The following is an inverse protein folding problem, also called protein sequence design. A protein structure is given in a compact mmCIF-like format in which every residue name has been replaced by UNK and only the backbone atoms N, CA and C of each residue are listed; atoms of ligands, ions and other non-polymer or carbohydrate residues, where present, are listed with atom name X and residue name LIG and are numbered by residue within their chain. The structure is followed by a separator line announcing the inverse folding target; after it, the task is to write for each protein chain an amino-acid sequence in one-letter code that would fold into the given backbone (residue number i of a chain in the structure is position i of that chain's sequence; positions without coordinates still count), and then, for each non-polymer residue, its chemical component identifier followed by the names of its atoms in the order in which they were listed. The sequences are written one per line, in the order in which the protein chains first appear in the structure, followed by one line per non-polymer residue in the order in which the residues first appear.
data_IF_133905066608
#
_entry.id   IF_133905066608
#
_cell.length_a   1.000
_cell.length_b   1.000
_cell.length_c   1.000
_cell.angle_alpha   90.00
_cell.angle_beta   90.00
_cell.angle_gamma   90.00
#
_symmetry.space_group_name_H-M   'P 1'
#
loop_
_entity.id
_entity.type
_entity.pdbx_description
1 polymer ?
#
# COMPACT_ATOMS: atom_id res chain seq x y z
N UNK A 1 7.93 -73.44 -4.91
CA UNK A 1 8.61 -73.67 -5.90
C UNK A 1 9.10 -72.27 -6.58
N UNK A 2 10.39 -72.37 -7.10
CA UNK A 2 11.74 -71.30 -6.64
C UNK A 2 11.22 -69.90 -5.77
N UNK A 3 12.81 -70.19 -5.36
CA UNK A 3 14.20 -69.99 -4.89
C UNK A 3 14.31 -68.65 -4.99
N UNK A 4 14.65 -67.67 -4.30
CA UNK A 4 15.65 -67.77 -2.97
C UNK A 4 17.25 -67.19 -3.30
N UNK A 5 17.73 -66.52 -2.46
CA UNK A 5 19.05 -65.72 -2.78
C UNK A 5 19.08 -64.22 -3.46
N UNK A 6 19.65 -63.37 -3.00
CA UNK A 6 20.21 -62.67 -1.72
C UNK A 6 20.69 -62.00 -1.38
N UNK A 7 20.80 -60.83 -0.54
CA UNK A 7 21.29 -59.70 -0.28
C UNK A 7 22.36 -59.34 0.52
N UNK A 8 23.34 -58.58 0.26
CA UNK A 8 24.18 -58.39 1.45
C UNK A 8 24.20 -56.82 1.96
N UNK A 9 23.73 -56.53 3.04
CA UNK A 9 24.40 -56.40 4.07
C UNK A 9 25.22 -54.54 4.06
N UNK A 10 24.46 -53.60 4.69
CA UNK A 10 25.04 -52.59 5.04
C UNK A 10 25.96 -52.72 6.48
N UNK A 11 27.10 -51.94 6.10
CA UNK A 11 28.01 -52.30 7.60
C UNK A 11 28.14 -50.43 7.84
N UNK A 12 27.22 -50.16 8.98
CA UNK A 12 27.41 -49.14 10.31
C UNK A 12 28.95 -49.16 11.12
N UNK A 13 30.03 -48.70 10.83
CA UNK A 13 30.36 -48.38 11.88
C UNK A 13 30.50 -46.56 12.27
N UNK A 14 30.01 -46.86 13.40
CA UNK A 14 29.79 -45.64 14.43
C UNK A 14 30.76 -44.87 14.56
N UNK A 15 30.66 -43.98 15.66
CA UNK A 15 31.46 -42.49 15.89
C UNK A 15 32.51 -42.75 16.34
N UNK A 16 33.77 -41.97 15.74
CA UNK A 16 35.14 -41.73 16.75
C UNK A 16 34.75 -40.33 17.25
N UNK A 17 35.16 -40.28 19.09
CA UNK A 17 35.40 -38.96 19.93
C UNK A 17 36.04 -38.03 19.43
N UNK A 18 35.38 -36.77 20.32
CA UNK A 18 36.03 -36.36 21.00
C UNK A 18 37.85 -35.97 21.13
N UNK A 19 38.17 -34.59 20.20
CA UNK A 19 39.28 -33.85 19.93
C UNK A 19 39.24 -32.42 20.17
N UNK A 20 38.73 -32.05 21.99
CA UNK A 20 39.00 -30.69 21.67
C UNK A 20 39.95 -29.97 21.82
N UNK A 21 40.61 -28.92 20.59
CA UNK A 21 41.61 -28.39 20.99
C UNK A 21 40.74 -26.84 20.62
N UNK A 22 41.39 -25.97 21.73
CA UNK A 22 41.05 -25.04 21.74
C UNK A 22 41.16 -23.81 20.42
N UNK A 23 41.07 -22.94 20.33
CA UNK A 23 41.35 -22.20 19.38
C UNK A 23 42.31 -21.04 20.13
N UNK A 24 43.69 -21.46 19.97
CA UNK A 24 44.75 -20.08 20.32
C UNK A 24 44.57 -18.74 19.49
N UNK A 25 43.88 -17.95 20.51
CA UNK A 25 44.02 -16.42 19.83
C UNK A 25 45.55 -15.91 19.47
N UNK A 26 45.42 -16.01 18.48
CA UNK A 26 46.42 -15.24 17.97
C UNK A 26 46.91 -13.83 18.84
N UNK A 27 48.27 -13.43 18.88
CA UNK A 27 48.25 -11.99 19.90
C UNK A 27 48.38 -11.36 18.71
N UNK A 28 48.54 -9.95 19.02
CA UNK A 28 48.34 -8.69 18.05
C UNK A 28 49.97 -8.62 17.23
N UNK A 29 50.38 -8.88 16.97
CA UNK A 29 51.60 -8.49 15.71
C UNK A 29 51.52 -7.03 15.96
N UNK A 30 51.83 -6.69 16.49
CA UNK A 30 52.51 -4.51 16.38
C UNK A 30 54.13 -5.05 15.46
N UNK A 31 54.14 -4.45 14.04
CA UNK A 31 55.08 -3.82 13.33
C UNK A 31 55.91 -2.54 14.05
N UNK A 32 56.42 -2.30 15.00
CA UNK A 32 56.67 -1.07 15.02
C UNK A 32 57.90 -0.78 14.10
N UNK A 33 57.68 -0.49 13.14
CA UNK A 33 58.92 -0.17 11.99
C UNK A 33 58.66 1.23 11.98
N UNK A 34 59.53 2.11 11.97
CA UNK A 34 59.68 3.53 11.62
C UNK A 34 59.72 3.63 10.05
N UNK A 35 59.47 4.87 9.42
CA UNK A 35 59.47 4.75 7.94
C UNK A 35 60.32 5.03 7.28
N UNK A 36 61.28 3.79 6.84
CA UNK A 36 62.40 3.87 6.24
C UNK A 36 61.92 4.38 4.06
N UNK A 37 61.93 5.75 4.36
CA UNK A 37 61.56 6.04 3.04
C UNK A 37 63.09 5.98 2.26
N UNK A 38 62.91 4.60 1.38
CA UNK A 38 63.46 4.09 0.08
C UNK A 38 62.94 3.93 -0.93
N UNK A 39 63.02 5.30 -1.72
CA UNK A 39 62.63 5.94 -2.83
C UNK A 39 63.12 4.23 -3.93
N UNK A 40 62.27 3.39 -3.39
CA UNK A 40 62.26 1.93 -5.08
C UNK A 40 61.36 2.56 -5.91
N UNK A 41 61.86 3.82 -6.60
CA UNK A 41 61.54 3.67 -8.21
C UNK A 41 60.98 2.10 -8.62
N UNK A 42 60.04 1.64 -7.95
CA UNK A 42 59.26 0.22 -8.90
C UNK A 42 58.84 0.51 -10.16
N UNK A 43 59.96 0.29 -10.82
CA UNK A 43 59.15 -0.29 -12.39
C UNK A 43 58.65 -1.01 -11.93
N UNK A 44 56.90 -0.90 -12.06
CA UNK A 44 55.89 -1.59 -12.22
C UNK A 44 55.77 -1.69 -13.70
N UNK A 45 56.25 -2.52 -14.16
CA UNK A 45 55.43 -3.17 -15.50
C UNK A 45 54.00 -2.20 -15.53
N UNK A 46 54.03 -1.41 -16.52
CA UNK A 46 52.29 -1.17 -16.40
C UNK A 46 51.84 -2.61 -17.26
N UNK A 47 51.05 -3.39 -16.69
CA UNK A 47 50.25 -4.16 -17.33
C UNK A 47 49.10 -4.00 -18.33
N UNK A 48 48.84 -3.01 -18.62
CA UNK A 48 48.35 -2.23 -19.63
C UNK A 48 48.93 -1.82 -20.87
N UNK A 49 50.95 -2.02 -21.00
CA UNK A 49 51.37 -1.41 -21.80
C UNK A 49 51.59 -2.19 -23.03
N UNK A 50 51.49 -3.54 -22.77
CA UNK A 50 51.70 -4.59 -23.69
C UNK A 50 50.80 -4.98 -24.19
N UNK A 51 49.17 -4.53 -24.50
CA UNK A 51 48.18 -4.95 -25.19
C UNK A 51 47.01 -3.77 -25.50
N UNK A 52 47.93 -3.51 -26.46
CA UNK A 52 47.24 -2.42 -27.50
C UNK A 52 46.52 -3.50 -28.51
N UNK A 53 45.26 -3.59 -28.86
CA UNK A 53 44.45 -4.18 -29.46
C UNK A 53 45.87 -4.48 -30.97
N UNK A 54 46.12 -5.62 -30.99
CA UNK A 54 47.14 -5.69 -32.25
C UNK A 54 46.17 -5.68 -33.35
N UNK A 55 46.35 -5.08 -34.26
CA UNK A 55 45.65 -4.41 -35.61
C UNK A 55 45.16 -5.53 -36.84
N UNK A 56 44.25 -6.11 -36.54
CA UNK A 56 43.91 -7.00 -37.47
C UNK A 56 44.58 -6.93 -38.60
N UNK A 57 45.49 -5.57 -39.24
CA UNK A 57 46.22 -5.75 -40.70
C UNK A 57 47.27 -5.83 -39.99
N UNK A 58 48.01 -5.51 -39.31
CA UNK A 58 49.61 -6.25 -38.60
C UNK A 58 49.12 -7.46 -38.27
N UNK A 59 48.48 -8.29 -38.14
CA UNK A 59 48.53 -9.93 -38.21
C UNK A 59 48.47 -9.98 -39.57
N UNK A 60 47.69 -9.84 -40.03
CA UNK A 60 47.44 -10.01 -41.83
C UNK A 60 49.00 -10.21 -42.55
N UNK A 61 49.62 -8.59 -42.25
CA UNK A 61 50.65 -8.03 -42.78
C UNK A 61 52.14 -9.07 -42.90
N UNK A 62 52.24 -9.52 -41.02
CA UNK A 62 52.97 -10.27 -40.47
C UNK A 62 52.70 -12.37 -41.15
N UNK A 63 51.83 -12.98 -41.26
CA UNK A 63 51.25 -13.85 -42.11
C UNK A 63 51.68 -13.84 -43.36
N UNK A 64 51.45 -12.71 -44.23
CA UNK A 64 52.12 -12.68 -45.64
C UNK A 64 53.18 -12.51 -45.63
N UNK A 65 53.98 -11.81 -44.71
CA UNK A 65 55.52 -11.83 -44.95
C UNK A 65 56.00 -13.23 -44.49
N UNK A 66 55.73 -13.67 -43.31
CA UNK A 66 55.86 -15.02 -43.08
C UNK A 66 56.05 -16.17 -43.69
N UNK A 67 54.42 -16.08 -45.08
CA UNK A 67 54.04 -16.92 -46.24
C UNK A 67 55.35 -16.86 -47.27
N UNK A 68 55.78 -15.61 -47.51
CA UNK A 68 56.63 -14.81 -49.06
C UNK A 68 57.68 -15.73 -48.57
N UNK A 69 58.37 -15.29 -46.98
CA UNK A 69 59.68 -15.45 -46.43
C UNK A 69 59.83 -16.96 -46.87
N UNK A 70 59.11 -18.21 -46.39
CA UNK A 70 58.90 -19.59 -46.12
C UNK A 70 59.23 -19.85 -47.98
N UNK A 71 58.52 -19.54 -48.50
CA UNK A 71 58.07 -19.59 -50.25
C UNK A 71 59.74 -19.26 -50.65
N UNK A 72 60.11 -18.42 -50.68
CA UNK A 72 61.96 -18.21 -50.71
C UNK A 72 62.61 -19.36 -50.46
N UNK A 73 62.40 -18.82 -49.25
CA UNK A 73 63.46 -20.54 -48.93
C UNK A 73 63.26 -21.82 -49.47
N UNK A 74 61.95 -21.90 -49.71
CA UNK A 74 61.81 -23.49 -50.48
C UNK A 74 62.27 -23.15 -52.00
N UNK A 75 62.08 -22.18 -52.53
CA UNK A 75 62.62 -21.93 -53.47
C UNK A 75 64.41 -22.25 -54.04
N UNK A 76 65.00 -21.21 -53.27
CA UNK A 76 66.25 -21.19 -52.89
C UNK A 76 66.82 -22.92 -52.56
N UNK A 77 66.26 -23.59 -51.74
CA UNK A 77 66.38 -24.87 -51.51
C UNK A 77 66.33 -26.16 -52.57
N UNK A 78 65.34 -25.65 -53.66
CA UNK A 78 65.04 -26.37 -54.76
C UNK A 78 66.24 -26.04 -55.84
N UNK A 79 66.54 -24.56 -56.00
CA UNK A 79 67.51 -23.84 -56.90
C UNK A 79 68.74 -24.73 -56.41
N UNK A 80 69.48 -24.65 -55.15
CA UNK A 80 70.36 -24.92 -54.66
C UNK A 80 70.33 -26.70 -55.04
N UNK A 81 69.62 -27.75 -54.96
CA UNK A 81 69.11 -29.70 -55.53
C UNK A 81 69.35 -29.67 -57.03
N UNK A 82 68.36 -28.34 -57.89
CA UNK A 82 69.49 -28.03 -59.27
C UNK A 82 70.57 -28.15 -59.58
N UNK A 83 71.23 -26.91 -58.93
CA UNK A 83 72.36 -27.24 -59.47
C UNK A 83 73.27 -28.20 -58.47
N UNK A 84 73.67 -28.67 -57.80
CA UNK A 84 74.05 -29.70 -57.38
C UNK A 84 73.77 -31.03 -58.29
N UNK A 85 72.68 -31.56 -58.32
CA UNK A 85 72.49 -32.84 -58.88
C UNK A 85 72.09 -33.00 -60.27
N UNK A 86 71.89 -31.59 -61.03
CA UNK A 86 71.53 -31.77 -62.36
C UNK A 86 73.43 -32.14 -62.90
N UNK A 87 74.44 -31.36 -62.15
CA UNK A 87 76.33 -32.58 -63.31
C UNK A 87 76.12 -34.04 -62.75
N UNK A 88 75.61 -34.62 -61.55
CA UNK A 88 75.57 -35.67 -61.44
C UNK A 88 74.80 -36.67 -62.30
N UNK A 89 73.61 -36.10 -62.55
CA UNK A 89 72.40 -36.64 -63.59
C UNK A 89 73.39 -36.76 -65.10
N UNK A 90 73.97 -35.61 -65.52
CA UNK A 90 74.82 -35.66 -66.68
C UNK A 90 75.84 -36.93 -66.57
N UNK A 91 76.31 -37.13 -66.04
CA UNK A 91 77.50 -38.25 -65.80
C UNK A 91 77.04 -39.27 -65.79
N UNK A 92 75.72 -39.86 -65.34
CA UNK A 92 75.15 -40.92 -65.61
C UNK A 92 73.87 -40.64 -66.71
N UNK A 93 74.08 -40.18 -67.36
CA UNK A 93 72.71 -40.11 -68.61
C UNK A 93 73.33 -40.14 -70.13
N UNK A 94 72.83 -41.41 -70.73
CA UNK A 94 73.34 -40.28 -72.38
C UNK A 94 73.16 -39.58 -72.54
N UNK A 95 74.28 -39.21 -73.44
CA UNK A 95 74.80 -37.53 -74.19
C UNK A 95 73.12 -37.38 -74.87
N UNK A 96 72.58 -38.12 -75.58
CA UNK A 96 71.14 -37.56 -76.44
C UNK A 96 70.13 -37.32 -75.04
N UNK A 97 70.41 -37.72 -73.93
CA UNK A 97 69.18 -37.18 -72.67
C UNK A 97 69.73 -36.15 -71.46
N UNK A 98 70.52 -35.83 -71.75
CA UNK A 98 71.13 -34.31 -70.89
C UNK A 98 70.17 -33.51 -70.99
N UNK A 99 69.91 -33.18 -71.79
CA UNK A 99 68.54 -32.05 -71.74
C UNK A 99 67.44 -32.66 -70.22
N UNK A 100 67.05 -33.93 -70.12
CA UNK A 100 66.37 -33.89 -69.26
C UNK A 100 66.56 -33.99 -67.65
N UNK A 101 68.26 -33.77 -67.60
CA UNK A 101 69.14 -34.15 -66.24
C UNK A 101 68.35 -32.70 -65.25
N UNK A 102 68.01 -31.59 -65.11
CA UNK A 102 67.49 -31.18 -64.33
C UNK A 102 65.84 -31.43 -63.65
N UNK A 103 65.37 -32.23 -64.67
CA UNK A 103 63.81 -32.07 -64.73
C UNK A 103 63.79 -33.15 -63.39
N UNK A 104 64.64 -34.49 -62.61
CA UNK A 104 64.45 -35.07 -61.94
C UNK A 104 64.72 -34.32 -60.52
N UNK A 105 65.86 -33.74 -60.51
CA UNK A 105 65.92 -32.81 -59.02
C UNK A 105 65.04 -31.89 -58.56
N UNK A 106 64.12 -31.48 -59.61
CA UNK A 106 62.98 -30.68 -59.44
C UNK A 106 61.48 -31.47 -59.03
N UNK A 107 61.55 -32.70 -59.56
CA UNK A 107 60.29 -33.24 -59.44
C UNK A 107 60.74 -34.13 -58.29
N UNK A 108 61.28 -34.47 -57.52
CA UNK A 108 62.10 -35.12 -56.56
C UNK A 108 61.48 -34.03 -55.38
N UNK A 109 62.38 -32.40 -55.13
CA UNK A 109 62.42 -31.67 -54.32
C UNK A 109 60.28 -31.26 -54.63
N UNK A 110 59.87 -31.38 -55.38
CA UNK A 110 58.18 -30.95 -55.53
C UNK A 110 57.92 -31.84 -54.81
N UNK A 111 57.84 -33.39 -54.41
CA UNK A 111 57.06 -34.29 -53.80
C UNK A 111 58.01 -33.98 -52.92
N UNK A 112 58.94 -33.85 -52.14
CA UNK A 112 59.13 -33.11 -50.69
C UNK A 112 58.28 -32.43 -50.60
N UNK A 113 58.19 -31.01 -50.77
CA UNK A 113 57.97 -30.10 -50.82
C UNK A 113 55.95 -30.62 -50.63
N UNK A 114 55.29 -31.54 -51.21
CA UNK A 114 54.04 -31.54 -51.89
C UNK A 114 53.88 -32.27 -50.10
N UNK A 115 54.71 -33.74 -49.70
CA UNK A 115 54.53 -34.42 -48.81
C UNK A 115 54.50 -33.38 -47.10
N UNK A 116 54.93 -32.81 -46.98
CA UNK A 116 55.63 -31.79 -46.17
C UNK A 116 54.27 -30.81 -45.95
N UNK A 117 54.21 -30.30 -47.15
CA UNK A 117 52.96 -29.67 -46.83
C UNK A 117 51.22 -30.27 -46.70
N UNK A 118 51.33 -31.81 -47.29
CA UNK A 118 50.13 -32.55 -47.41
C UNK A 118 49.62 -32.68 -45.64
N UNK A 119 50.96 -32.84 -45.35
CA UNK A 119 50.68 -33.04 -42.77
C UNK A 119 50.21 -31.59 -42.58
N UNK A 120 50.18 -30.56 -43.02
CA UNK A 120 49.63 -29.02 -42.97
C UNK A 120 48.38 -29.20 -43.16
N UNK A 121 48.00 -29.63 -44.58
CA UNK A 121 46.35 -29.50 -44.80
C UNK A 121 45.72 -30.87 -43.88
N UNK A 122 46.38 -31.83 -44.00
CA UNK A 122 45.85 -32.90 -43.05
C UNK A 122 45.39 -32.70 -41.73
N UNK A 123 46.32 -32.07 -41.08
CA UNK A 123 46.00 -31.38 -39.73
C UNK A 123 44.63 -30.47 -39.43
N UNK A 124 45.03 -29.42 -40.45
CA UNK A 124 43.58 -28.81 -40.51
C UNK A 124 42.51 -29.33 -40.78
N UNK A 125 42.52 -30.70 -41.41
CA UNK A 125 41.07 -31.10 -41.29
C UNK A 125 40.20 -32.11 -39.89
N UNK A 126 41.21 -31.96 -39.01
CA UNK A 126 41.16 -32.69 -37.44
C UNK A 126 41.37 -33.75 -37.70
N UNK A 127 41.66 -34.59 -38.55
CA UNK A 127 42.26 -36.09 -38.84
C UNK A 127 43.71 -35.99 -38.39
N UNK A 128 44.34 -36.75 -37.24
CA UNK A 128 45.38 -37.02 -36.45
C UNK A 128 46.05 -37.76 -37.30
N UNK A 129 47.20 -37.45 -38.40
CA UNK A 129 47.75 -38.56 -39.51
C UNK A 129 48.84 -39.90 -38.72
N UNK A 130 48.52 -39.50 -37.47
CA UNK A 130 49.28 -40.88 -36.37
C UNK A 130 50.66 -40.41 -36.82
N UNK A 131 51.21 -41.96 -36.54
CA UNK A 131 52.90 -41.39 -36.90
C UNK A 131 53.19 -41.58 -38.19
N UNK A 132 52.59 -42.30 -39.20
CA UNK A 132 52.54 -41.95 -40.49
C UNK A 132 53.58 -41.17 -41.20
N UNK A 133 53.13 -39.11 -41.16
CA UNK A 133 53.72 -38.47 -42.03
C UNK A 133 55.06 -38.35 -41.08
N UNK A 134 55.57 -38.55 -39.77
CA UNK A 134 56.72 -38.71 -39.32
C UNK A 134 57.89 -39.69 -39.76
N UNK A 135 57.07 -40.95 -39.95
CA UNK A 135 57.85 -41.97 -40.80
C UNK A 135 58.04 -41.26 -42.15
N UNK A 136 57.25 -41.04 -43.25
CA UNK A 136 57.81 -40.95 -44.21
C UNK A 136 58.44 -39.45 -44.20
N UNK A 137 58.79 -38.95 -43.74
CA UNK A 137 59.60 -37.76 -43.47
C UNK A 137 60.83 -38.07 -43.39
N UNK A 138 60.72 -39.44 -41.92
CA UNK A 138 62.26 -39.54 -42.05
C UNK A 138 62.55 -40.45 -42.93
N UNK A 139 62.06 -41.49 -43.81
CA UNK A 139 62.79 -42.35 -44.48
C UNK A 139 63.04 -41.39 -45.74
N UNK A 140 61.55 -40.07 -46.31
CA UNK A 140 62.16 -39.23 -47.25
C UNK A 140 63.70 -39.21 -47.15
N UNK A 141 63.86 -38.27 -45.74
CA UNK A 141 65.07 -37.14 -45.87
C UNK A 141 66.00 -38.02 -45.51
N UNK A 142 66.48 -39.15 -44.96
CA UNK A 142 67.34 -40.39 -44.73
C UNK A 142 68.03 -40.65 -46.56
N UNK A 143 67.10 -40.92 -47.26
CA UNK A 143 67.08 -41.36 -48.36
C UNK A 143 68.11 -39.84 -49.04
N UNK A 144 67.60 -38.86 -49.32
CA UNK A 144 67.73 -37.46 -49.77
C UNK A 144 69.33 -37.58 -49.13
N UNK A 145 69.42 -37.51 -47.92
CA UNK A 145 70.82 -37.50 -46.72
C UNK A 145 71.51 -38.42 -47.49
N UNK A 146 71.18 -39.86 -47.87
CA UNK A 146 71.99 -40.71 -48.60
C UNK A 146 72.49 -40.29 -49.82
N UNK A 147 71.72 -40.41 -50.72
CA UNK A 147 71.71 -39.83 -52.17
C UNK A 147 73.22 -38.97 -52.12
N UNK A 148 72.94 -37.15 -51.56
CA UNK A 148 73.71 -36.31 -51.56
C UNK A 148 74.99 -37.09 -51.05
N UNK A 149 75.09 -37.75 -49.74
CA UNK A 149 76.57 -37.88 -48.94
C UNK A 149 76.82 -39.14 -49.81
N UNK A 150 76.49 -40.08 -50.52
CA UNK A 150 77.27 -41.06 -51.67
C UNK A 150 78.20 -40.51 -52.21
N UNK A 151 78.20 -40.11 -53.31
CA UNK A 151 79.72 -39.89 -54.44
C UNK A 151 80.33 -39.42 -52.79
N UNK A 152 80.32 -38.95 -52.72
CA UNK A 152 82.07 -38.16 -51.29
C UNK A 152 82.03 -39.32 -50.26
N UNK A 153 81.38 -40.35 -49.76
CA UNK A 153 81.53 -41.22 -49.21
C UNK A 153 82.42 -42.39 -49.44
N UNK A 154 81.94 -42.47 -50.97
CA UNK A 154 82.52 -43.71 -51.88
C UNK A 154 84.06 -43.48 -52.09
N UNK A 155 84.17 -41.77 -52.47
CA UNK A 155 85.32 -41.11 -52.27
C UNK A 155 86.35 -41.29 -51.20
N UNK A 156 85.68 -41.48 -49.97
CA UNK A 156 86.23 -41.41 -49.02
C UNK A 156 86.39 -39.62 -48.17
N UNK A 157 85.81 -38.88 -48.99
CA UNK A 157 86.27 -37.74 -48.95
C UNK A 157 84.89 -36.92 -47.27
N UNK A 158 85.50 -37.26 -46.35
CA UNK A 158 84.95 -36.64 -45.04
C UNK A 158 84.53 -35.63 -45.05
N UNK A 159 85.36 -34.68 -45.48
CA UNK A 159 84.40 -33.43 -45.87
C UNK A 159 83.57 -32.83 -46.59
N UNK A 160 83.72 -33.30 -47.90
CA UNK A 160 82.70 -33.48 -48.96
C UNK A 160 81.26 -34.33 -48.32
N UNK A 161 81.27 -35.28 -47.45
CA UNK A 161 80.14 -36.10 -46.55
C UNK A 161 79.58 -34.91 -45.83
N UNK A 162 80.73 -34.19 -45.05
CA UNK A 162 80.07 -32.96 -43.78
C UNK A 162 79.48 -32.08 -44.65
N UNK A 163 79.56 -31.52 -45.73
CA UNK A 163 79.19 -30.12 -46.27
C UNK A 163 77.80 -30.96 -47.11
N UNK A 164 78.00 -32.09 -48.00
CA UNK A 164 76.84 -32.62 -48.50
C UNK A 164 75.56 -32.54 -47.56
N UNK A 165 75.99 -33.05 -46.33
CA UNK A 165 75.06 -33.89 -45.32
C UNK A 165 74.39 -32.19 -44.09
N UNK A 166 74.54 -31.23 -44.52
CA UNK A 166 74.12 -29.86 -43.86
C UNK A 166 73.24 -29.52 -44.31
N UNK A 167 72.77 -29.37 -45.29
CA UNK A 167 71.41 -28.70 -45.91
C UNK A 167 70.57 -29.83 -45.83
N UNK A 168 70.29 -31.47 -46.31
CA UNK A 168 69.19 -32.36 -45.66
C UNK A 168 69.39 -32.31 -44.41
N UNK A 169 69.99 -32.07 -43.46
CA UNK A 169 69.97 -32.29 -41.92
C UNK A 169 69.42 -31.20 -41.31
N UNK A 170 69.64 -30.01 -41.52
CA UNK A 170 68.96 -28.64 -41.49
C UNK A 170 67.14 -28.76 -41.86
N UNK A 171 66.81 -29.75 -43.06
CA UNK A 171 65.88 -29.77 -43.55
C UNK A 171 64.96 -30.43 -42.76
N UNK A 172 65.76 -31.77 -41.92
CA UNK A 172 64.66 -32.37 -41.14
C UNK A 172 64.69 -31.93 -39.28
N UNK A 173 65.83 -31.31 -39.27
CA UNK A 173 65.55 -30.64 -38.23
C UNK A 173 64.50 -29.55 -38.20
N UNK A 174 64.34 -28.66 -39.24
CA UNK A 174 63.49 -27.32 -39.59
C UNK A 174 62.01 -28.18 -39.75
N UNK A 175 62.20 -29.15 -40.20
CA UNK A 175 60.78 -29.91 -40.16
C UNK A 175 59.94 -30.49 -39.16
N UNK A 176 60.52 -30.90 -38.27
CA UNK A 176 60.51 -31.50 -36.63
C UNK A 176 60.32 -30.20 -36.04
N UNK A 177 60.71 -29.49 -36.10
CA UNK A 177 60.90 -28.30 -34.73
C UNK A 177 59.68 -26.90 -35.69
N UNK A 178 59.47 -27.18 -36.47
CA UNK A 178 58.08 -26.55 -37.16
C UNK A 178 56.85 -26.98 -36.88
N UNK A 179 57.27 -28.48 -36.59
CA UNK A 179 55.93 -29.29 -36.44
C UNK A 179 55.71 -28.81 -34.71
N UNK A 180 56.28 -29.11 -33.94
CA UNK A 180 56.16 -28.82 -32.56
C UNK A 180 55.99 -27.38 -32.52
N UNK A 181 56.76 -26.42 -32.69
CA UNK A 181 55.81 -24.77 -32.85
C UNK A 181 54.56 -24.83 -33.62
N UNK A 182 54.59 -25.70 -34.23
CA UNK A 182 52.52 -25.18 -34.95
C UNK A 182 51.58 -25.66 -34.18
N UNK A 183 52.09 -26.73 -33.13
CA UNK A 183 51.15 -27.58 -32.41
C UNK A 183 51.48 -26.58 -30.96
N UNK A 184 52.37 -26.06 -30.56
CA UNK A 184 52.48 -25.39 -29.26
C UNK A 184 51.56 -23.96 -29.29
N UNK A 185 51.72 -23.19 -30.93
CA UNK A 185 50.90 -22.05 -30.99
C UNK A 185 49.41 -22.58 -31.69
N UNK A 186 49.26 -23.49 -31.72
CA UNK A 186 47.43 -23.97 -32.34
C UNK A 186 46.99 -24.29 -31.04
N UNK A 187 47.69 -24.69 -29.78
CA UNK A 187 47.24 -24.72 -28.31
C UNK A 187 46.88 -24.04 -27.75
N UNK A 188 47.95 -23.20 -27.77
CA UNK A 188 47.80 -21.61 -27.06
C UNK A 188 47.06 -20.61 -27.63
N UNK A 189 46.11 -20.56 -29.17
CA UNK A 189 45.11 -20.04 -29.58
C UNK A 189 43.82 -20.83 -29.18
N UNK A 190 43.70 -22.13 -29.27
CA UNK A 190 42.88 -22.95 -28.43
C UNK A 190 42.45 -22.68 -26.97
N UNK A 191 43.10 -22.47 -26.75
CA UNK A 191 42.82 -22.25 -24.99
C UNK A 191 42.99 -21.08 -25.03
N UNK A 192 43.39 -20.14 -25.82
CA UNK A 192 42.97 -18.39 -25.45
C UNK A 192 41.38 -18.40 -25.99
N UNK A 193 40.83 -18.87 -27.31
CA UNK A 193 39.61 -18.82 -27.79
C UNK A 193 38.51 -19.00 -26.89
N UNK A 194 38.93 -20.45 -26.01
CA UNK A 194 38.16 -21.21 -25.04
C UNK A 194 37.90 -20.08 -23.59
N UNK A 195 39.11 -19.52 -23.49
CA UNK A 195 38.58 -19.02 -22.41
C UNK A 195 38.37 -17.48 -22.33
N UNK A 196 38.22 -16.92 -23.84
CA UNK A 196 37.44 -16.04 -24.51
C UNK A 196 35.68 -16.14 -24.05
N UNK A 197 35.67 -17.25 -25.11
CA UNK A 197 34.03 -17.75 -24.90
C UNK A 197 33.50 -17.71 -23.63
N UNK A 198 34.49 -18.09 -22.61
CA UNK A 198 34.01 -19.05 -20.93
C UNK A 198 33.83 -18.10 -20.58
N UNK A 199 34.57 -16.57 -20.61
CA UNK A 199 34.86 -14.62 -20.27
C UNK A 199 33.60 -14.47 -20.78
N UNK A 200 33.32 -14.53 -22.36
CA UNK A 200 31.75 -13.74 -22.48
C UNK A 200 30.41 -14.87 -22.31
N UNK A 201 30.64 -16.35 -21.86
CA UNK A 201 29.09 -16.90 -21.14
C UNK A 201 29.35 -16.36 -19.74
N UNK A 202 30.24 -16.49 -19.35
CA UNK A 202 30.02 -15.44 -17.53
C UNK A 202 29.81 -13.99 -17.75
N UNK A 203 29.98 -13.34 -18.26
CA UNK A 203 29.70 -11.88 -18.54
C UNK A 203 28.16 -11.92 -18.62
N UNK A 204 27.51 -12.89 -19.66
CA UNK A 204 26.13 -12.73 -20.31
C UNK A 204 25.41 -13.10 -19.05
N UNK A 205 25.98 -15.18 -18.90
CA UNK A 205 25.05 -14.96 -17.24
C UNK A 205 25.13 -13.92 -16.12
N UNK A 206 26.05 -13.20 -16.09
CA UNK A 206 26.42 -12.39 -14.61
C UNK A 206 24.96 -10.70 -15.08
N UNK A 207 25.20 -10.74 -16.35
CA UNK A 207 24.11 -9.81 -17.07
C UNK A 207 22.43 -9.86 -16.67
N UNK A 208 22.55 -11.37 -17.35
CA UNK A 208 21.15 -11.90 -16.92
C UNK A 208 20.95 -12.14 -15.62
N UNK A 209 21.37 -12.70 -14.84
CA UNK A 209 21.29 -12.16 -13.02
C UNK A 209 21.12 -10.97 -12.96
N UNK A 210 21.85 -10.24 -13.24
CA UNK A 210 21.83 -8.63 -12.60
C UNK A 210 20.17 -7.92 -13.22
N UNK A 211 19.68 -8.37 -14.64
CA UNK A 211 18.48 -8.20 -14.89
C UNK A 211 17.68 -8.75 -14.02
N UNK A 212 17.77 -9.93 -14.17
CA UNK A 212 16.72 -10.72 -13.12
C UNK A 212 16.47 -10.41 -11.72
N UNK A 213 17.46 -9.85 -11.17
CA UNK A 213 17.49 -9.02 -9.88
C UNK A 213 16.76 -7.83 -10.10
N UNK A 214 16.82 -7.30 -10.49
CA UNK A 214 16.37 -5.92 -10.60
C UNK A 214 14.93 -5.97 -11.35
N UNK A 215 14.68 -6.91 -11.93
CA UNK A 215 13.17 -7.30 -12.07
C UNK A 215 12.25 -7.53 -10.80
N UNK A 216 12.77 -8.27 -9.95
CA UNK A 216 12.37 -8.93 -9.11
C UNK A 216 12.52 -7.93 -7.38
N UNK A 217 13.20 -7.43 -7.60
CA UNK A 217 13.18 -5.66 -6.42
C UNK A 217 11.80 -4.67 -7.10
N UNK A 218 11.62 -4.63 -8.00
CA UNK A 218 11.03 -4.12 -8.84
C UNK A 218 9.54 -4.65 -8.62
N UNK A 219 8.91 -6.11 -8.34
CA UNK A 219 7.87 -6.87 -8.23
C UNK A 219 7.92 -6.52 -6.79
N UNK A 220 8.91 -6.66 -6.04
CA UNK A 220 8.87 -6.59 -4.50
C UNK A 220 8.38 -4.90 -3.98
N UNK A 221 9.09 -3.82 -4.29
CA UNK A 221 8.21 -2.66 -4.71
C UNK A 221 6.90 -2.35 -4.58
N UNK A 222 6.77 -2.91 -6.03
CA UNK A 222 5.22 -2.54 -6.18
C UNK A 222 4.40 -3.35 -5.12
N UNK A 223 4.48 -4.39 -4.92
CA UNK A 223 3.71 -5.27 -3.87
C UNK A 223 3.75 -4.69 -2.24
N UNK A 224 5.14 -3.87 -2.30
CA UNK A 224 5.02 -3.39 -0.85
C UNK A 224 4.16 -1.74 -0.86
N UNK A 225 4.44 -0.89 -2.14
CA UNK A 225 3.70 0.07 -2.01
C UNK A 225 2.14 -0.20 -2.03
N UNK A 226 1.61 -1.69 -2.95
CA UNK A 226 0.60 -1.63 -3.31
C UNK A 226 -0.07 -2.17 -1.63
N UNK A 227 0.46 -2.54 -0.57
CA UNK A 227 0.09 -2.85 0.55
C UNK A 227 0.02 -1.90 1.44
N UNK A 228 1.20 -0.83 1.13
CA UNK A 228 1.12 0.71 2.06
C UNK A 228 -0.33 1.21 1.70
N UNK A 229 -0.70 1.31 0.55
CA UNK A 229 -1.73 1.75 -0.38
C UNK A 229 -2.89 1.33 0.06
N UNK A 230 -3.25 -0.36 0.53
CA UNK A 230 -4.49 -0.92 0.84
C UNK A 230 -4.59 -0.26 2.80
N UNK A 231 -3.44 -0.78 3.44
CA UNK A 231 -3.72 -0.29 4.92
C UNK A 231 -3.70 1.23 4.93
N UNK A 232 -3.09 2.39 4.15
CA UNK A 232 -3.82 3.81 4.30
C UNK A 232 -5.24 3.65 4.39
N UNK A 233 -5.40 2.96 2.76
CA UNK A 233 -6.98 3.20 2.52
C UNK A 233 -7.84 2.71 4.08
N UNK A 234 -7.75 1.36 4.45
CA UNK A 234 -8.25 0.58 5.36
C UNK A 234 -8.02 2.00 6.72
N UNK A 235 -7.20 2.48 7.13
CA UNK A 235 -6.49 2.84 8.29
C UNK A 235 -7.75 4.81 7.75
N UNK A 236 -8.26 5.45 6.85
CA UNK A 236 -8.71 6.31 6.69
C UNK A 236 -10.12 5.77 7.08
N UNK A 237 -10.33 4.29 6.04
CA UNK A 237 -11.78 4.12 6.02
C UNK A 237 -12.30 3.69 7.68
N UNK A 238 -11.29 3.28 8.58
CA UNK A 238 -11.61 3.08 10.06
C UNK A 238 -11.70 4.23 10.71
N UNK A 239 -11.13 5.19 10.29
CA UNK A 239 -11.25 6.63 10.94
C UNK A 239 -12.50 7.24 10.36
N UNK A 240 -13.12 6.89 9.17
CA UNK A 240 -14.23 8.01 8.99
C UNK A 240 -15.21 6.94 9.47
N UNK A 241 -15.54 5.85 9.88
CA UNK A 241 -16.30 4.87 10.19
C UNK A 241 -16.28 5.49 11.68
N UNK A 242 -15.28 5.38 12.47
CA UNK A 242 -14.77 6.00 14.01
C UNK A 242 -15.93 7.20 13.70
N UNK A 243 -15.68 8.51 13.15
CA UNK A 243 -16.07 9.88 13.03
C UNK A 243 -17.55 9.88 12.99
N UNK A 244 -18.32 8.82 11.91
CA UNK A 244 -19.77 8.46 11.50
C UNK A 244 -20.20 7.81 12.86
N UNK A 245 -19.49 7.13 13.91
CA UNK A 245 -20.08 6.80 14.72
C UNK A 245 -20.28 7.30 16.02
N UNK A 246 -19.21 8.72 16.44
CA UNK A 246 -19.19 9.48 17.05
C UNK A 246 -20.27 10.66 16.94
N UNK A 247 -20.53 10.86 15.28
CA UNK A 247 -21.61 11.63 14.81
C UNK A 247 -23.39 11.27 15.12
N UNK A 248 -23.17 9.94 15.16
CA UNK A 248 -23.99 9.30 14.87
C UNK A 248 -24.74 9.19 16.36
N UNK A 249 -23.88 9.08 17.43
CA UNK A 249 -23.89 8.87 19.09
C UNK A 249 -24.09 10.29 19.68
N UNK A 250 -23.60 11.50 18.52
CA UNK A 250 -24.06 12.89 19.48
C UNK A 250 -25.00 13.42 18.80
N UNK A 251 -25.46 12.66 17.90
CA UNK A 251 -27.18 13.17 17.31
C UNK A 251 -28.00 12.05 18.59
N UNK A 252 -27.89 11.08 18.22
CA UNK A 252 -28.73 10.18 19.01
C UNK A 252 -28.70 11.14 20.46
N UNK A 253 -27.49 11.23 21.02
CA UNK A 253 -27.91 11.98 22.39
C UNK A 253 -28.61 13.24 22.17
N UNK A 254 -28.15 14.00 21.14
CA UNK A 254 -29.21 15.12 21.01
C UNK A 254 -30.37 15.22 20.89
N UNK A 255 -31.19 14.48 20.26
CA UNK A 255 -32.84 13.80 20.34
C UNK A 255 -33.02 13.46 21.33
N UNK A 256 -32.64 12.58 21.91
CA UNK A 256 -32.57 12.33 23.24
C UNK A 256 -32.80 13.21 24.47
N UNK A 257 -31.91 14.36 24.70
CA UNK A 257 -32.23 15.21 25.39
C UNK A 257 -33.03 16.09 24.44
N UNK A 258 -33.09 16.33 23.33
CA UNK A 258 -34.28 17.28 22.91
C UNK A 258 -35.51 16.64 23.30
N UNK A 259 -35.94 15.15 23.00
CA UNK A 259 -37.23 14.57 23.33
C UNK A 259 -37.41 14.59 25.44
N UNK A 260 -36.53 14.83 26.17
CA UNK A 260 -36.85 14.79 27.32
C UNK A 260 -36.77 16.37 27.59
N UNK A 261 -36.28 17.31 27.12
CA UNK A 261 -36.37 18.80 27.42
C UNK A 261 -38.13 19.22 27.10
N UNK A 262 -38.68 18.10 25.81
CA UNK A 262 -39.79 18.16 25.28
C UNK A 262 -41.30 17.85 26.32
N UNK A 263 -40.52 16.65 26.72
CA UNK A 263 -41.36 15.77 28.01
C UNK A 263 -41.57 16.56 29.32
N UNK A 264 -40.48 17.16 29.56
CA UNK A 264 -40.49 18.05 30.32
C UNK A 264 -41.45 19.44 30.54
N UNK A 265 -41.30 19.93 29.03
CA UNK A 265 -42.04 21.33 28.66
C UNK A 265 -43.64 20.73 28.34
N UNK A 266 -43.73 19.57 28.43
CA UNK A 266 -45.31 18.80 28.20
C UNK A 266 -45.67 18.93 29.74
N UNK A 267 -44.81 18.36 30.59
CA UNK A 267 -45.19 17.80 31.74
C UNK A 267 -45.42 19.24 32.66
N UNK A 268 -44.55 20.19 32.58
CA UNK A 268 -44.92 21.98 32.91
C UNK A 268 -46.14 22.35 32.64
N UNK A 269 -46.70 22.25 31.52
CA UNK A 269 -47.66 22.81 31.11
C UNK A 269 -48.70 22.38 31.23
N UNK A 270 -48.88 21.03 31.75
CA UNK A 270 -50.08 20.14 32.21
C UNK A 270 -50.37 20.51 33.69
N UNK A 271 -48.99 20.70 34.09
CA UNK A 271 -49.16 21.24 35.88
C UNK A 271 -49.82 22.60 35.68
N UNK A 272 -49.08 23.35 34.98
CA UNK A 272 -49.71 25.26 34.73
C UNK A 272 -51.57 24.72 34.07
N UNK A 273 -51.62 24.04 33.75
CA UNK A 273 -53.04 24.11 33.28
C UNK A 273 -54.15 23.54 34.61
N UNK A 274 -53.75 22.78 35.12
CA UNK A 274 -54.23 21.55 36.21
C UNK A 274 -54.16 22.96 37.04
N UNK A 275 -53.20 23.55 37.34
CA UNK A 275 -53.27 24.89 38.54
C UNK A 275 -54.26 25.86 38.38
N UNK A 276 -54.25 26.10 37.01
CA UNK A 276 -55.45 27.36 36.43
C UNK A 276 -57.01 26.85 36.75
N UNK A 277 -57.24 24.92 36.18
CA UNK A 277 -58.55 24.38 36.40
C UNK A 277 -58.75 24.38 38.28
N UNK A 278 -58.00 23.99 38.73
CA UNK A 278 -58.34 24.21 40.52
C UNK A 278 -58.70 25.57 40.79
N UNK A 279 -57.31 26.46 40.55
CA UNK A 279 -57.91 27.98 40.97
C UNK A 279 -59.48 27.96 39.89
N UNK A 280 -59.37 27.99 39.11
CA UNK A 280 -60.69 28.36 38.44
C UNK A 280 -62.10 27.32 39.02
N UNK A 281 -62.32 26.04 39.52
CA UNK A 281 -63.04 26.04 40.19
C UNK A 281 -63.47 26.12 41.82
N UNK A 282 -62.00 26.83 42.05
CA UNK A 282 -62.12 27.02 43.27
C UNK A 282 -62.78 28.74 43.52
N UNK A 283 -62.35 29.46 42.32
CA UNK A 283 -62.94 30.60 42.42
C UNK A 283 -64.92 30.43 42.12
N UNK A 284 -65.50 29.58 41.09
CA UNK A 284 -66.71 29.08 41.01
C UNK A 284 -67.31 28.81 42.31
N UNK A 285 -66.78 27.74 42.82
CA UNK A 285 -67.11 27.49 44.55
C UNK A 285 -67.51 28.62 45.61
N UNK A 286 -66.22 29.58 45.42
CA UNK A 286 -66.26 30.80 46.39
C UNK A 286 -67.94 31.86 45.82
N UNK A 287 -68.02 31.77 44.45
CA UNK A 287 -68.95 32.64 43.61
C UNK A 287 -70.13 31.99 43.95
N UNK A 288 -70.55 30.67 43.52
CA UNK A 288 -71.77 29.80 44.51
C UNK A 288 -71.82 29.52 45.81
N UNK A 289 -71.19 30.14 46.48
CA UNK A 289 -71.26 29.86 47.99
C UNK A 289 -71.61 31.31 48.56
N UNK A 290 -71.22 32.60 47.51
CA UNK A 290 -71.73 34.24 48.03
C UNK A 290 -72.83 34.24 47.27
N UNK A 291 -73.11 33.61 46.29
CA UNK A 291 -74.63 34.09 45.60
C UNK A 291 -75.79 32.93 46.33
N UNK A 292 -75.73 31.62 47.08
CA UNK A 292 -76.50 31.09 47.95
C UNK A 292 -76.51 31.97 49.33
N UNK A 293 -75.20 32.64 50.01
CA UNK A 293 -75.37 33.61 50.98
C UNK A 293 -76.58 35.10 50.46
N UNK A 294 -76.36 35.26 49.16
CA UNK A 294 -77.07 36.38 48.80
C UNK A 294 -78.86 36.27 48.88
N UNK A 295 -78.89 34.79 48.16
CA UNK A 295 -80.65 34.38 48.26
C UNK A 295 -80.96 34.22 49.36
N UNK A 296 -80.16 33.97 50.21
CA UNK A 296 -80.64 33.53 51.70
C UNK A 296 -81.03 34.47 52.70
N UNK A 297 -79.97 35.47 52.26
CA UNK A 297 -80.46 37.09 53.17
C UNK A 297 -82.08 37.54 51.93
N UNK A 298 -81.98 37.69 51.03
CA UNK A 298 -83.38 38.18 50.46
C UNK A 298 -84.68 37.74 50.85
N UNK A 299 -84.51 36.13 50.50
CA UNK A 299 -85.45 35.34 51.09
C UNK A 299 -85.86 36.27 52.68
N UNK A 300 -84.83 35.39 53.83
CA UNK A 300 -85.45 36.31 55.28
C UNK A 300 -85.67 37.67 54.98
N UNK A 301 -85.36 38.92 54.11
CA UNK A 301 -85.83 40.17 54.47
C UNK A 301 -87.38 40.23 53.54
N UNK A 302 -87.51 39.27 52.58
CA UNK A 302 -88.89 39.29 52.18
C UNK A 302 -89.86 38.80 52.71
N UNK A 303 -89.60 37.70 53.97
CA UNK A 303 -90.40 36.86 54.53
C UNK A 303 -90.37 38.05 56.30
N UNK A 304 -89.52 38.79 56.52
CA UNK A 304 -89.64 40.18 57.49
C UNK A 304 -90.55 40.84 57.28
N UNK A 305 -90.55 41.46 55.73
CA UNK A 305 -91.55 42.25 55.65
C UNK A 305 -93.04 41.88 55.59
N UNK A 306 -93.28 40.53 55.13
CA UNK A 306 -94.62 39.69 54.65
C UNK A 306 -94.97 39.91 56.29
N UNK A 307 -94.56 39.49 57.27
CA UNK A 307 -95.11 39.31 58.68
C UNK A 307 -94.96 40.98 59.22
N UNK A 308 -94.59 41.95 59.40
CA UNK A 308 -94.87 42.99 59.37
C UNK A 308 -96.38 43.51 58.88
N UNK A 309 -96.53 43.46 57.29
CA UNK A 309 -97.70 43.84 56.76
C UNK A 309 -98.69 42.84 57.52
N UNK A 310 -98.43 41.80 58.03
CA UNK A 310 -99.63 41.04 58.66
C UNK A 310 -100.04 41.80 59.75
N UNK A 311 -99.25 41.98 60.44
CA UNK A 311 -99.39 42.51 61.58
C UNK A 311 -100.28 43.53 62.16
N UNK A 312 -100.07 45.04 60.92
CA UNK A 312 -100.68 46.14 60.54
C UNK A 312 -101.37 45.47 60.55
N UNK A 313 -102.38 44.84 59.48
CA UNK A 313 -103.53 44.68 59.09
C UNK A 313 -104.44 43.77 60.06
N UNK A 314 -103.83 43.11 60.85
CA UNK A 314 -104.45 42.32 62.19
C UNK A 314 -105.29 43.82 62.44
N UNK A 315 -104.06 44.49 63.39
CA UNK A 315 -104.46 45.74 64.29
C UNK A 315 -105.90 46.41 63.89
N UNK A 316 -105.45 46.64 62.63
CA UNK A 316 -106.48 47.46 62.13
C UNK A 316 -107.54 46.98 61.53
N UNK A 317 -108.00 45.74 61.31
CA UNK A 317 -109.08 45.15 61.29
C UNK A 317 -109.56 45.13 63.09
N UNK A 318 -109.05 44.88 63.92
CA UNK A 318 -109.64 45.32 65.13
C UNK A 318 -109.83 46.66 65.55
N UNK A 319 -109.29 47.49 65.61
CA UNK A 319 -110.12 48.79 65.70
C UNK A 319 -110.82 49.17 64.73
N UNK A 320 -111.15 48.78 63.47
CA UNK A 320 -112.57 48.43 62.70
C UNK A 320 -113.69 47.73 63.17
N UNK A 321 -113.50 46.91 63.86
CA UNK A 321 -113.95 46.09 64.09
C UNK A 321 -115.00 46.34 65.64
N UNK A 322 -114.78 47.61 66.52
CA UNK A 322 -115.33 48.40 67.76
C UNK A 322 -116.84 48.66 66.79
N UNK A 323 -118.05 48.07 67.29
CA UNK A 323 -119.31 48.88 66.92
C UNK A 323 -119.23 50.73 66.98
N UNK A 324 -120.47 51.32 66.98
CA UNK A 324 -120.91 52.49 67.00
C UNK A 324 -121.00 52.80 68.78
N UNK A 325 -120.24 53.71 69.62
CA UNK A 325 -119.91 54.02 70.88
C UNK A 325 -120.92 55.03 70.97
N UNK A 326 -121.58 54.98 72.39
CA UNK A 326 -122.56 55.33 73.09
C UNK A 326 -121.62 56.63 73.89
N UNK A 327 -120.78 56.92 73.68
CA UNK A 327 -119.49 57.84 74.28
C UNK A 327 -118.64 58.66 73.66
N UNK A 328 -117.97 59.72 74.08
CA UNK A 328 -116.48 60.09 73.19
C UNK A 328 -115.42 59.28 73.57
N UNK A 329 -114.66 58.36 72.46
CA UNK A 329 -113.64 57.84 72.85
C UNK A 329 -112.34 58.48 73.22
N UNK A 330 -111.11 58.26 74.65
CA UNK A 330 -109.93 59.20 74.46
C UNK A 330 -109.47 59.60 73.03
N UNK A 331 -108.74 60.59 72.85
CA UNK A 331 -108.43 61.46 71.75
C UNK A 331 -107.53 60.47 71.15
N UNK A 332 -106.30 59.79 71.63
CA UNK A 332 -105.08 59.06 71.31
C UNK A 332 -105.91 58.11 70.29
N UNK A 333 -107.08 57.40 70.80
CA UNK A 333 -107.45 56.45 70.80
C UNK A 333 -108.60 56.72 69.34
N UNK A 334 -109.61 57.69 69.63
CA UNK A 334 -110.14 58.17 68.33
C UNK A 334 -109.44 58.69 67.24
N UNK A 335 -108.42 59.03 67.09
CA UNK A 335 -107.52 59.17 66.41
C UNK A 335 -107.11 57.97 65.57
N UNK A 336 -106.48 56.99 66.23
CA UNK A 336 -106.12 55.48 65.49
C UNK A 336 -107.32 55.19 64.75
N UNK A 337 -108.58 55.06 65.62
CA UNK A 337 -110.08 54.38 64.78
C UNK A 337 -109.85 55.46 63.37
N UNK A 338 -109.78 56.76 63.52
CA UNK A 338 -109.99 57.59 62.51
C UNK A 338 -108.95 57.46 61.29
N UNK A 339 -107.69 57.01 61.56
CA UNK A 339 -106.72 56.53 60.23
C UNK A 339 -106.88 55.22 60.18
N UNK A 340 -107.87 54.39 60.84
CA UNK A 340 -107.64 53.35 60.43
C UNK A 340 -109.29 53.27 59.42
N UNK A 341 -109.88 53.81 59.52
CA UNK A 341 -111.00 54.09 58.90
C UNK A 341 -110.68 55.32 57.75
N UNK A 342 -110.18 55.99 57.82
CA UNK A 342 -109.48 56.90 56.39
C UNK A 342 -109.06 55.81 55.85
N UNK A 343 -108.25 55.20 56.23
CA UNK A 343 -107.46 53.98 55.17
C UNK A 343 -108.47 53.41 54.46
N UNK A 344 -109.14 52.73 55.17
CA UNK A 344 -110.76 51.77 55.21
C UNK A 344 -111.63 52.58 53.82
N UNK A 345 -111.51 53.84 53.58
CA UNK A 345 -111.80 54.46 52.58
C UNK A 345 -113.73 55.17 53.14
N UNK A 346 -113.83 54.48 54.56
CA UNK A 346 -114.99 55.08 55.58
C UNK A 346 -115.40 56.51 55.21
N UNK A 347 -116.46 56.46 55.30
CA UNK A 347 -117.46 57.84 55.30
C UNK A 347 -116.33 58.70 56.98
N UNK A 348 -116.39 60.39 56.53
CA UNK A 348 -116.56 60.38 57.56
C UNK A 348 -117.55 60.21 59.26
N UNK A 349 -118.99 60.40 58.42
CA UNK A 349 -119.56 60.07 59.67
C UNK A 349 -119.55 58.63 60.12
N UNK A 350 -119.83 57.70 59.56
CA UNK A 350 -119.11 56.26 60.06
C UNK A 350 -117.98 56.07 61.26
N UNK A 351 -117.14 57.32 60.45
CA UNK A 351 -115.95 57.59 61.14
C UNK A 351 -115.75 58.12 63.12
N UNK A 352 -116.85 59.27 62.50
CA UNK A 352 -117.53 60.04 63.68
C UNK A 352 -118.52 59.14 64.40
N UNK A 353 -119.39 58.16 64.15
CA UNK A 353 -120.40 57.02 65.35
C UNK A 353 -119.13 56.20 65.75
N UNK A 354 -118.05 55.86 65.43
CA UNK A 354 -117.38 54.66 65.90
C UNK A 354 -116.09 55.33 66.67
N UNK A 355 -115.86 56.65 66.78
CA UNK A 355 -114.94 56.82 67.76
C UNK A 355 -116.09 58.25 69.04
N UNK A 356 -117.35 58.38 68.60
CA UNK A 356 -117.89 59.08 69.50
C UNK A 356 -117.83 60.80 69.55
N UNK A 357 -116.89 61.27 68.52
CA UNK A 357 -116.53 62.27 68.18
C UNK A 357 -116.78 63.33 67.11
N UNK A 358 -117.34 64.48 67.35
CA UNK A 358 -118.01 65.24 65.93
C UNK A 358 -117.76 65.26 65.17
N UNK A 359 -118.39 65.21 63.86
CA UNK A 359 -117.99 64.84 62.82
C UNK A 359 -116.75 66.09 62.06
N UNK A 360 -116.75 67.08 62.63
CA UNK A 360 -116.41 68.43 62.50
C UNK A 360 -114.87 67.59 62.67
N UNK A 361 -114.97 67.42 64.10
CA UNK A 361 -113.43 66.80 64.33
C UNK A 361 -112.87 65.57 63.95
N UNK A 362 -113.55 64.59 62.97
CA UNK A 362 -113.27 63.76 62.07
C UNK A 362 -113.33 64.04 60.86
N UNK A 363 -113.54 65.35 60.26
CA UNK A 363 -113.16 65.42 59.07
C UNK A 363 -112.02 66.46 59.14
N UNK A 364 -111.52 67.18 60.37
CA UNK A 364 -110.42 67.65 60.70
C UNK A 364 -109.14 66.38 59.87
N UNK A 365 -109.45 65.38 60.94
CA UNK A 365 -108.91 64.73 60.43
C UNK A 365 -108.22 63.73 59.06
N UNK A 366 -108.98 63.23 59.04
CA UNK A 366 -109.24 63.12 57.22
C UNK A 366 -108.54 63.50 56.41
N UNK A 367 -108.94 65.38 56.82
CA UNK A 367 -108.07 65.92 55.65
C UNK A 367 -106.72 66.11 56.13
N UNK A 368 -105.98 65.73 57.08
CA UNK A 368 -104.43 66.01 58.11
C UNK A 368 -104.15 64.59 57.54
N UNK A 369 -104.49 63.27 57.64
CA UNK A 369 -104.13 62.11 56.65
C UNK A 369 -103.99 62.20 55.38
N UNK A 370 -105.23 63.37 54.56
CA UNK A 370 -104.84 63.49 53.02
C UNK A 370 -104.06 64.47 52.58
N UNK A 371 -103.48 65.73 53.40
CA UNK A 371 -102.77 66.49 53.54
C UNK A 371 -101.46 65.61 53.73
N UNK A 372 -101.10 65.23 54.42
CA UNK A 372 -99.92 63.73 55.26
C UNK A 372 -99.40 63.21 53.39
N UNK A 373 -98.57 63.57 52.93
CA UNK A 373 -98.21 62.47 51.27
C UNK A 373 -97.07 61.45 52.03
N UNK A 374 -97.59 60.30 51.84
CA UNK A 374 -97.27 58.91 52.07
C UNK A 374 -95.90 59.39 52.14
N UNK A 375 -95.03 59.04 53.51
CA UNK A 375 -93.55 59.23 53.06
C UNK A 375 -92.56 58.63 51.96
N UNK A 376 -92.00 59.26 51.56
CA UNK A 376 -91.03 58.29 50.78
C UNK A 376 -89.72 57.85 51.12
N UNK A 377 -89.55 56.37 51.08
CA UNK A 377 -88.68 55.46 51.69
C UNK A 377 -87.63 56.19 51.40
N UNK A 378 -86.51 56.92 52.52
CA UNK A 378 -85.20 57.41 52.41
C UNK A 378 -84.22 55.85 51.78
N UNK A 379 -84.18 56.53 50.09
CA UNK A 379 -82.91 55.90 49.93
C UNK A 379 -81.17 55.92 50.48
N UNK A 380 -80.88 55.04 51.53
CA UNK A 380 -79.70 54.73 51.59
C UNK A 380 -79.02 54.07 50.23
#
# INVERSE_FOLDING_TARGET
MNAALTSPARVNTGPEHAGTRSPRTPAPFTPDREPFTAERDAFTPDPGAVNGPVDADQIRSAERALSAGTWLIVFGAMLYSVLTVTPLMRAHTPDRWDWTAPILPLVVDAAVVIVVRLDSVLARLGHHGGRWPAVLRWMTGTMTLSLNVADSALKKDMVGVAVHAVAPLLLIVTAETGLAYRRAITAALTAERARQDAARTAAERAAADRAEAERQRAREEREHQARLAREQREHEAAMARQEAERRERAEHAERERAEAAERERRAERERAEQERERAERERERQQAAAERREREREHARREAERQRAEAAERERRALLAAGPVNGKLPEDRARQVVAAAYDAGMSVRNAAERCGWSIGWVAARYQELRDTPADQPATV
#
